data_IF_580579485544
#
_entry.id   IF_580579485544
#
_cell.length_a   1.000
_cell.length_b   1.000
_cell.length_c   1.000
_cell.angle_alpha   90.00
_cell.angle_beta   90.00
_cell.angle_gamma   90.00
#
_symmetry.space_group_name_H-M   'P 1'
#
loop_
_entity.id
_entity.type
_entity.pdbx_description
1 polymer ?
#
# COMPACT_ATOMS: atom_id res chain seq x y z
N UNK A 1 11.18 -23.63 -23.72
CA UNK A 1 11.66 -22.41 -24.36
C UNK A 1 12.69 -22.02 -23.40
N UNK A 2 13.68 -21.16 -23.46
CA UNK A 2 14.99 -20.75 -22.46
C UNK A 2 14.57 -19.47 -22.27
N UNK A 3 14.89 -19.29 -20.74
CA UNK A 3 14.37 -17.89 -20.08
C UNK A 3 15.54 -16.69 -20.74
N UNK A 4 14.54 -15.97 -21.42
CA UNK A 4 15.09 -14.51 -21.76
C UNK A 4 14.83 -13.46 -20.64
N UNK A 5 16.33 -12.73 -20.27
CA UNK A 5 15.60 -11.69 -19.21
C UNK A 5 15.21 -10.36 -20.37
N UNK A 6 15.22 -10.48 -21.48
CA UNK A 6 14.28 -8.99 -22.16
C UNK A 6 13.09 -9.33 -22.12
N UNK A 7 12.78 -10.26 -21.81
CA UNK A 7 11.34 -10.87 -21.14
C UNK A 7 10.82 -10.66 -20.11
N UNK A 8 11.82 -10.53 -19.60
CA UNK A 8 11.63 -10.13 -18.19
C UNK A 8 11.64 -8.90 -18.10
N UNK A 9 12.08 -7.81 -18.19
CA UNK A 9 12.54 -6.30 -18.50
C UNK A 9 10.95 -5.58 -18.95
N UNK A 10 10.64 -6.22 -20.08
CA UNK A 10 9.50 -5.76 -21.29
C UNK A 10 8.51 -5.52 -20.42
N UNK A 11 7.82 -6.47 -19.03
CA UNK A 11 7.07 -6.22 -18.23
C UNK A 11 7.37 -5.60 -17.32
N UNK A 12 8.41 -4.85 -16.88
CA UNK A 12 8.10 -3.48 -15.94
C UNK A 12 8.45 -2.26 -16.73
N UNK A 13 7.18 -1.83 -17.45
CA UNK A 13 7.08 -0.66 -17.77
C UNK A 13 7.63 0.77 -17.11
N UNK A 14 8.80 1.29 -17.75
CA UNK A 14 9.59 1.98 -16.81
C UNK A 14 10.35 1.94 -15.79
N UNK A 15 11.01 0.59 -16.24
CA UNK A 15 12.12 0.76 -15.16
C UNK A 15 11.94 -0.14 -14.04
N UNK A 16 10.58 -0.01 -13.02
CA UNK A 16 9.98 -0.33 -11.75
C UNK A 16 10.10 0.72 -11.21
N UNK A 17 9.07 0.40 -10.29
CA UNK A 17 8.95 1.95 -9.20
C UNK A 17 9.75 1.52 -8.10
N UNK A 18 10.56 3.02 -7.63
CA UNK A 18 11.62 3.35 -6.98
C UNK A 18 10.82 4.05 -5.86
N UNK A 19 11.44 3.59 -4.40
CA UNK A 19 10.72 3.53 -3.33
C UNK A 19 11.04 4.73 -2.90
N UNK A 20 11.83 5.93 -3.24
CA UNK A 20 12.15 6.98 -2.77
C UNK A 20 11.78 8.18 -3.41
N UNK A 21 10.72 7.51 -4.90
CA UNK A 21 10.21 9.09 -5.76
C UNK A 21 8.47 9.08 -5.34
N UNK A 22 8.43 9.58 -4.36
CA UNK A 22 7.04 9.66 -3.57
C UNK A 22 6.93 11.30 -3.02
N UNK A 23 5.68 11.24 -2.84
CA UNK A 23 5.11 12.73 -2.08
C UNK A 23 3.97 12.37 -1.31
N UNK A 24 4.27 12.29 -0.15
CA UNK A 24 2.72 12.36 0.78
C UNK A 24 2.03 13.69 0.61
N UNK A 25 1.07 14.08 0.76
CA UNK A 25 0.40 15.22 0.91
C UNK A 25 -0.71 15.06 2.08
N UNK A 26 -0.96 15.50 3.58
CA UNK A 26 -2.25 15.89 3.78
C UNK A 26 -2.82 16.89 3.82
N UNK A 27 -3.76 17.12 2.87
CA UNK A 27 -4.94 17.92 2.67
C UNK A 27 -5.53 18.31 4.49
N UNK A 28 -5.36 19.67 4.42
CA UNK A 28 -6.10 20.58 5.63
C UNK A 28 -8.01 20.29 5.49
N UNK A 29 -8.09 19.92 6.80
CA UNK A 29 -10.03 19.93 6.47
C UNK A 29 -10.21 21.66 6.37
N UNK A 30 -11.60 21.49 5.80
CA UNK A 30 -12.20 23.17 4.79
C UNK A 30 -12.53 24.20 6.30
N UNK A 31 -12.35 23.55 6.90
CA UNK A 31 -12.53 24.05 8.68
C UNK A 31 -11.57 24.63 9.02
N UNK A 32 -10.09 23.97 8.33
CA UNK A 32 -8.63 24.52 9.27
C UNK A 32 -8.07 25.22 8.22
N UNK A 33 -8.84 26.24 7.12
CA UNK A 33 -8.32 27.17 6.02
C UNK A 33 -7.19 27.33 6.41
N UNK A 34 -6.63 28.32 7.37
CA UNK A 34 -5.59 28.99 7.91
C UNK A 34 -4.70 28.61 8.39
N UNK A 35 -4.94 27.20 7.78
CA UNK A 35 -3.36 26.28 8.07
C UNK A 35 -3.00 25.92 6.99
N UNK A 36 -3.53 26.06 5.80
CA UNK A 36 -3.18 25.46 5.01
C UNK A 36 -1.43 25.48 4.31
N UNK A 37 -0.73 26.38 4.43
CA UNK A 37 0.69 26.73 3.98
C UNK A 37 1.53 25.61 5.20
N UNK A 38 1.12 25.52 6.28
CA UNK A 38 1.63 24.60 6.91
C UNK A 38 0.99 22.76 6.45
N UNK A 39 -0.31 22.81 6.38
CA UNK A 39 0.07 21.33 5.78
C UNK A 39 1.08 21.20 4.39
N UNK A 40 0.94 22.24 3.68
CA UNK A 40 1.97 21.96 2.77
C UNK A 40 3.70 21.79 3.12
N UNK A 41 3.67 22.02 4.25
CA UNK A 41 5.53 21.60 4.40
C UNK A 41 5.81 20.44 5.13
N UNK A 42 4.23 19.78 5.07
CA UNK A 42 4.23 18.36 5.45
C UNK A 42 5.04 17.32 4.14
N UNK A 43 4.87 17.87 3.20
CA UNK A 43 4.96 16.86 1.54
C UNK A 43 6.72 17.62 1.99
N UNK A 44 7.33 18.09 2.17
CA UNK A 44 9.08 18.13 2.08
C UNK A 44 9.58 17.57 3.76
N UNK A 45 8.33 17.23 4.81
CA UNK A 45 9.40 16.92 6.01
C UNK A 45 9.02 15.68 5.89
N UNK A 46 8.09 15.07 5.36
CA UNK A 46 8.16 13.63 5.34
C UNK A 46 8.63 12.77 4.78
N UNK A 47 9.88 11.86 5.72
CA UNK A 47 10.77 11.57 5.15
C UNK A 47 10.84 9.81 5.18
N UNK A 48 9.41 9.07 5.35
CA UNK A 48 9.44 7.67 5.63
C UNK A 48 8.11 7.72 5.54
N UNK A 49 7.51 6.69 4.66
CA UNK A 49 6.29 6.44 4.71
C UNK A 49 5.91 4.68 4.14
N UNK A 50 4.74 4.00 4.73
CA UNK A 50 4.28 2.97 4.47
C UNK A 50 2.86 3.22 3.50
N UNK A 51 2.92 2.04 3.07
CA UNK A 51 1.10 1.51 2.28
C UNK A 51 0.28 1.31 3.43
N UNK A 52 -0.50 1.83 4.23
CA UNK A 52 -1.42 0.34 5.06
C UNK A 52 -1.93 -0.90 4.84
N UNK A 53 -1.55 -1.53 5.63
CA UNK A 53 -1.56 -3.02 5.27
C UNK A 53 -3.10 -2.86 5.45
N UNK A 54 -3.59 -3.93 4.69
CA UNK A 54 -4.77 -4.68 4.67
C UNK A 54 -4.59 -6.19 5.09
N UNK A 55 -5.48 -6.92 6.35
CA UNK A 55 -5.18 -7.98 6.79
C UNK A 55 -6.69 -8.38 6.30
N UNK A 56 -6.77 -9.81 6.04
CA UNK A 56 -7.83 -10.47 6.17
C UNK A 56 -7.85 -12.10 6.75
N UNK A 57 -8.34 -11.93 7.93
CA UNK A 57 -7.85 -13.19 8.77
C UNK A 57 -8.69 -14.11 8.11
N UNK A 58 -8.48 -15.59 8.30
CA UNK A 58 -9.04 -16.94 7.49
C UNK A 58 -9.64 -17.23 8.61
N UNK A 59 -10.95 -17.41 8.33
CA UNK A 59 -12.14 -18.33 8.92
C UNK A 59 -11.91 -20.29 8.57
N UNK A 60 -11.63 -20.71 9.32
CA UNK A 60 -11.27 -22.72 9.20
C UNK A 60 -12.16 -23.37 9.47
N UNK A 61 -12.99 -23.60 8.27
CA UNK A 61 -14.24 -24.69 8.70
C UNK A 61 -13.49 -26.08 8.60
N UNK A 62 -13.75 -27.41 9.59
CA UNK A 62 -13.28 -28.46 9.35
C UNK A 62 -14.68 -29.03 8.56
N UNK A 63 -14.32 -29.55 7.16
CA UNK A 63 -15.67 -29.81 6.07
C UNK A 63 -14.86 -31.38 5.77
N UNK A 64 -15.63 -32.75 6.00
CA UNK A 64 -15.34 -33.85 6.07
C UNK A 64 -13.75 -34.16 6.04
N UNK A 65 -13.51 -33.90 7.01
CA UNK A 65 -12.02 -34.44 7.37
C UNK A 65 -10.65 -33.05 6.60
N UNK A 66 -11.46 -32.24 6.09
CA UNK A 66 -9.92 -31.04 5.35
C UNK A 66 -10.85 -29.58 5.75
N UNK A 67 -9.25 -28.78 6.65
CA UNK A 67 -9.81 -27.69 6.65
C UNK A 67 -9.64 -26.92 5.58
N UNK A 68 -11.05 -26.28 5.09
CA UNK A 68 -11.66 -25.01 4.16
C UNK A 68 -10.92 -23.72 5.03
N UNK A 69 -10.47 -22.99 4.37
CA UNK A 69 -10.35 -21.43 5.12
C UNK A 69 -11.22 -20.72 3.98
N UNK A 70 -11.75 -19.35 4.72
CA UNK A 70 -12.79 -18.71 4.02
C UNK A 70 -12.42 -17.22 4.45
N UNK A 71 -12.46 -16.17 3.68
CA UNK A 71 -11.56 -14.80 4.24
C UNK A 71 -12.78 -14.97 5.41
N UNK A 72 -12.53 -14.10 6.05
CA UNK A 72 -13.05 -13.79 7.53
C UNK A 72 -12.70 -12.10 7.41
N UNK A 73 -12.84 -11.59 8.65
CA UNK A 73 -12.85 -10.00 8.42
C UNK A 73 -11.72 -9.14 8.22
N UNK A 74 -12.25 -8.47 7.74
CA UNK A 74 -11.11 -7.32 7.01
C UNK A 74 -10.24 -5.77 8.08
N UNK A 75 -9.05 -6.29 8.64
CA UNK A 75 -8.79 -4.98 9.29
C UNK A 75 -7.69 -4.63 8.88
N UNK A 76 -7.62 -2.98 9.12
CA UNK A 76 -6.54 -2.11 8.53
C UNK A 76 -5.14 -2.18 9.71
N UNK A 77 -4.36 -1.90 9.28
CA UNK A 77 -3.20 -1.87 11.08
C UNK A 77 -3.12 -0.96 10.68
N UNK A 78 -2.24 -0.02 11.84
CA UNK A 78 -1.66 1.33 12.43
C UNK A 78 -0.91 1.72 11.32
N UNK A 79 -1.20 3.03 10.75
CA UNK A 79 -0.01 3.79 9.74
C UNK A 79 0.32 5.06 9.93
#
# INVERSE_FOLDING_TARGET
MAFNINDFRSNLPGGGARANLYEVRIPTPAALSGYADQARQMTYLAKTASIPGSTITPVELNYFGRIVKFPGQKEFADW
#
